data_IF_831415057844
#
_entry.id   IF_831415057844
#
_cell.length_a   1.000
_cell.length_b   1.000
_cell.length_c   1.000
_cell.angle_alpha   90.00
_cell.angle_beta   90.00
_cell.angle_gamma   90.00
#
_symmetry.space_group_name_H-M   'P 1'
#
loop_
_entity.id
_entity.type
_entity.pdbx_description
1 polymer ?
#
# COMPACT_ATOMS: atom_id res chain seq x y z
N UNK A 1 -34.53 7.61 26.46
CA UNK A 1 -33.39 6.35 25.51
C UNK A 1 -32.21 7.00 26.43
N UNK A 2 -31.16 6.76 26.30
CA UNK A 2 -30.00 7.25 26.59
C UNK A 2 -29.37 7.14 25.07
N UNK A 3 -28.89 8.57 24.90
CA UNK A 3 -28.59 8.60 23.77
C UNK A 3 -26.68 8.34 23.76
N UNK A 4 -26.70 7.24 23.16
CA UNK A 4 -25.05 6.68 22.95
C UNK A 4 -24.36 7.73 21.91
N UNK A 5 -23.27 7.85 23.21
CA UNK A 5 -22.46 7.95 21.56
C UNK A 5 -21.67 7.61 20.67
N UNK A 6 -21.80 7.82 19.62
CA UNK A 6 -21.36 6.95 18.38
C UNK A 6 -19.71 7.48 18.14
N UNK A 7 -19.17 6.74 17.79
CA UNK A 7 -17.81 6.82 17.26
C UNK A 7 -17.34 6.32 16.01
N UNK A 8 -17.20 6.61 15.13
CA UNK A 8 -17.53 6.09 13.80
C UNK A 8 -15.57 6.10 13.40
N UNK A 9 -14.72 4.79 12.91
CA UNK A 9 -13.62 4.83 12.71
C UNK A 9 -13.28 5.70 11.31
N UNK A 10 -12.33 6.90 11.22
CA UNK A 10 -12.15 7.14 10.08
C UNK A 10 -10.46 7.64 9.60
N UNK A 11 -9.96 8.36 8.34
CA UNK A 11 -8.92 8.07 8.39
C UNK A 11 -8.72 9.98 9.04
N UNK A 12 -7.40 10.93 8.60
CA UNK A 12 -7.49 12.05 9.38
C UNK A 12 -7.89 12.83 8.56
N UNK A 13 -8.19 14.26 8.45
CA UNK A 13 -8.58 15.42 7.82
C UNK A 13 -7.46 16.04 7.33
N UNK A 14 -7.26 16.98 6.45
CA UNK A 14 -6.17 17.69 6.42
C UNK A 14 -5.41 18.23 6.88
N UNK A 15 -6.18 19.31 8.31
CA UNK A 15 -5.48 19.89 9.08
C UNK A 15 -5.03 18.44 9.70
N UNK A 16 -5.31 17.87 10.24
CA UNK A 16 -4.43 16.59 11.11
C UNK A 16 -3.20 16.16 10.97
N UNK A 17 -3.08 16.00 9.26
CA UNK A 17 -1.77 15.73 8.92
C UNK A 17 -0.82 16.74 9.59
N UNK A 18 0.63 16.34 10.00
CA UNK A 18 1.99 17.03 10.33
C UNK A 18 3.25 16.30 9.20
N UNK A 19 3.58 17.17 8.32
CA UNK A 19 4.87 16.83 7.84
C UNK A 19 6.09 16.38 8.91
N UNK A 20 6.72 15.12 8.31
CA UNK A 20 7.90 14.34 9.33
C UNK A 20 7.03 13.54 9.99
N UNK A 21 5.73 13.55 10.23
CA UNK A 21 5.34 12.27 11.35
C UNK A 21 5.27 11.28 10.26
N UNK A 22 6.01 9.59 10.60
CA UNK A 22 5.91 8.42 10.56
C UNK A 22 5.06 8.01 10.77
N UNK A 23 3.89 7.10 10.58
CA UNK A 23 2.98 6.25 10.46
C UNK A 23 3.45 5.11 10.16
N UNK A 24 3.16 4.01 10.87
CA UNK A 24 3.69 2.45 11.03
C UNK A 24 2.03 1.95 11.06
N UNK A 25 1.43 1.54 10.12
CA UNK A 25 0.46 0.62 9.67
C UNK A 25 0.42 -0.95 10.18
N UNK A 26 -0.66 -0.77 11.35
CA UNK A 26 -0.16 -2.36 11.79
C UNK A 26 -2.27 -2.86 11.69
N UNK A 27 -2.00 -4.45 11.80
CA UNK A 27 -1.21 -5.38 11.22
C UNK A 27 -0.77 -5.14 9.98
N UNK A 28 0.66 -6.23 9.86
CA UNK A 28 1.16 -6.29 8.41
C UNK A 28 0.03 -6.96 7.32
N UNK A 29 0.24 -7.77 6.46
CA UNK A 29 -0.46 -7.98 5.46
C UNK A 29 0.12 -9.54 4.79
N UNK A 30 0.35 -10.97 5.17
CA UNK A 30 1.03 -11.55 4.53
C UNK A 30 0.09 -12.46 3.14
N UNK A 31 1.19 -12.58 2.15
CA UNK A 31 0.97 -12.49 0.60
C UNK A 31 0.53 -14.07 0.66
N UNK A 32 -0.53 -14.61 0.23
CA UNK A 32 -0.43 -15.71 -0.22
C UNK A 32 -0.34 -16.02 -1.90
N UNK A 33 0.01 -17.48 -2.46
CA UNK A 33 -0.14 -17.86 -3.76
C UNK A 33 -2.12 -17.28 -4.38
N UNK A 34 -2.79 -17.08 -4.22
CA UNK A 34 -3.54 -17.12 -4.13
C UNK A 34 -3.81 -15.21 -4.45
N UNK A 35 -3.39 -14.51 -3.39
CA UNK A 35 -3.43 -13.40 -3.98
C UNK A 35 -2.46 -12.82 -5.51
N UNK A 36 -1.49 -13.74 -5.65
CA UNK A 36 -1.08 -13.02 -6.47
C UNK A 36 -1.38 -13.38 -7.90
N UNK A 37 -1.51 -15.14 -7.72
CA UNK A 37 -2.53 -15.25 -8.96
C UNK A 37 -4.03 -14.71 -9.68
N UNK A 38 -4.52 -14.43 -8.63
CA UNK A 38 -5.92 -13.44 -8.77
C UNK A 38 -5.69 -12.34 -9.24
N UNK A 39 -4.61 -11.67 -8.69
CA UNK A 39 -4.66 -10.04 -9.03
C UNK A 39 -3.41 -9.75 -10.62
N UNK A 40 -2.59 -10.94 -10.64
CA UNK A 40 -2.17 -10.97 -11.94
C UNK A 40 -2.94 -11.52 -13.24
N UNK A 41 -4.25 -12.70 -12.82
CA UNK A 41 -4.69 -12.90 -13.52
C UNK A 41 -5.84 -11.79 -13.76
N UNK A 42 -6.45 -11.17 -12.89
CA UNK A 42 -7.70 -10.45 -12.87
C UNK A 42 -7.04 -8.68 -13.73
N UNK A 43 -5.62 -8.73 -13.84
CA UNK A 43 -5.03 -7.77 -14.60
C UNK A 43 -4.61 -7.87 -15.79
N UNK A 44 -4.66 -8.90 -16.13
CA UNK A 44 -4.30 -9.75 -17.58
C UNK A 44 -2.91 -10.06 -17.70
N UNK A 45 -2.19 -9.63 -17.06
CA UNK A 45 -0.52 -10.04 -16.80
C UNK A 45 -0.51 -11.51 -16.55
N UNK A 46 0.05 -11.73 -18.52
CA UNK A 46 0.34 -12.92 -18.15
C UNK A 46 1.83 -13.85 -17.90
N UNK A 47 2.91 -12.97 -17.48
CA UNK A 47 4.25 -13.03 -17.20
C UNK A 47 4.49 -14.24 -16.25
N UNK A 48 5.61 -15.13 -16.71
CA UNK A 48 5.48 -16.64 -16.06
C UNK A 48 6.17 -15.96 -14.61
N UNK A 49 6.54 -15.70 -14.89
CA UNK A 49 7.39 -15.24 -13.59
C UNK A 49 6.33 -15.32 -12.06
N UNK A 50 5.43 -14.91 -12.75
CA UNK A 50 4.22 -14.82 -11.22
C UNK A 50 3.40 -16.08 -11.19
N UNK A 51 3.14 -16.56 -12.36
CA UNK A 51 2.01 -17.60 -12.63
C UNK A 51 2.42 -18.97 -12.98
N UNK A 52 3.79 -18.96 -13.64
CA UNK A 52 4.11 -20.54 -13.67
C UNK A 52 5.69 -21.00 -12.53
N UNK A 53 5.53 -21.89 -11.94
CA UNK A 53 6.56 -22.39 -10.77
C UNK A 53 7.42 -22.60 -10.78
N UNK A 54 7.10 -23.85 -12.14
CA UNK A 54 8.31 -24.73 -12.86
C UNK A 54 9.37 -23.90 -13.71
N UNK A 55 8.75 -22.60 -14.46
CA UNK A 55 9.88 -21.75 -15.17
C UNK A 55 10.10 -20.76 -14.09
N UNK A 56 10.06 -20.61 -13.12
CA UNK A 56 10.32 -19.56 -12.01
C UNK A 56 11.25 -19.94 -10.98
N UNK A 57 11.16 -22.01 -10.39
CA UNK A 57 12.06 -22.86 -10.00
C UNK A 57 13.28 -22.46 -11.09
N UNK A 58 12.93 -22.98 -12.48
CA UNK A 58 14.61 -22.81 -13.36
C UNK A 58 14.96 -21.48 -13.38
N UNK A 59 14.55 -20.50 -13.22
CA UNK A 59 15.15 -18.29 -12.80
C UNK A 59 15.63 -18.65 -12.21
N UNK A 60 17.02 -18.16 -12.40
CA UNK A 60 17.95 -17.12 -11.51
C UNK A 60 17.79 -15.69 -11.30
N UNK A 61 17.50 -15.18 -10.07
CA UNK A 61 18.46 -15.20 -9.01
C UNK A 61 17.43 -15.76 -7.90
N UNK A 62 15.93 -16.02 -8.02
CA UNK A 62 15.21 -16.38 -7.30
C UNK A 62 14.79 -17.67 -7.01
N UNK A 63 14.53 -18.67 -7.78
CA UNK A 63 14.01 -19.58 -8.21
C UNK A 63 12.85 -20.24 -7.69
N UNK A 64 11.99 -19.22 -7.49
CA UNK A 64 9.97 -19.39 -6.97
C UNK A 64 9.71 -17.87 -8.02
N UNK A 65 7.94 -18.29 -7.69
CA UNK A 65 7.64 -17.26 -8.55
C UNK A 65 7.54 -15.82 -7.50
N UNK A 66 7.47 -14.87 -8.34
CA UNK A 66 7.70 -13.45 -7.73
C UNK A 66 6.14 -12.88 -6.89
N UNK A 67 6.08 -12.25 -6.09
CA UNK A 67 4.81 -11.54 -6.16
C UNK A 67 4.68 -10.14 -7.40
N UNK A 68 3.58 -9.90 -8.07
CA UNK A 68 3.30 -8.77 -8.60
C UNK A 68 3.57 -7.79 -8.02
N UNK A 69 4.50 -6.86 -8.43
CA UNK A 69 4.99 -5.34 -8.04
C UNK A 69 3.95 -4.65 -7.65
N UNK A 70 2.52 -4.57 -8.77
CA UNK A 70 1.49 -4.35 -8.89
C UNK A 70 0.79 -3.81 -7.90
N UNK A 71 0.72 -5.40 -7.21
CA UNK A 71 0.11 -6.05 -6.13
C UNK A 71 -0.01 -5.87 -4.76
N UNK A 72 1.48 -5.16 -4.86
CA UNK A 72 2.47 -5.23 -3.87
C UNK A 72 2.29 -3.83 -3.83
N UNK A 73 2.23 -2.93 -4.59
CA UNK A 73 1.95 -1.49 -4.41
C UNK A 73 0.56 -0.69 -3.96
N UNK A 74 -0.86 -1.58 -4.61
CA UNK A 74 -1.79 -1.33 -4.51
C UNK A 74 -1.87 -1.72 -2.86
N UNK A 75 -1.02 -3.37 -2.12
CA UNK A 75 -1.40 -3.29 -0.83
C UNK A 75 -0.88 -2.29 0.48
N UNK A 76 0.44 -1.93 -0.59
CA UNK A 76 1.24 -1.13 0.59
C UNK A 76 0.29 0.67 1.05
N UNK A 77 -0.37 0.73 -0.30
CA UNK A 77 -1.42 1.63 -0.03
C UNK A 77 -2.55 1.38 0.65
N UNK A 78 -3.45 0.59 0.30
CA UNK A 78 -4.11 -0.15 1.16
C UNK A 78 -4.14 -0.42 2.68
N UNK A 79 -2.95 -0.39 3.11
CA UNK A 79 -2.45 -0.70 4.47
C UNK A 79 -2.48 0.56 5.15
N UNK A 80 -2.28 2.02 4.48
CA UNK A 80 -2.20 3.22 5.30
C UNK A 80 -3.59 3.55 5.26
N UNK A 81 -4.83 3.11 4.71
CA UNK A 81 -6.40 3.80 4.52
C UNK A 81 -6.94 4.04 5.48
N UNK A 82 -7.32 2.89 6.49
CA UNK A 82 -7.95 2.84 7.26
C UNK A 82 -7.40 3.84 9.22
N UNK A 83 -6.08 4.61 8.37
CA UNK A 83 -5.19 5.07 9.57
C UNK A 83 -5.56 6.65 8.96
N UNK A 84 -5.05 7.02 7.68
CA UNK A 84 -4.78 8.40 7.34
C UNK A 84 -5.90 8.73 6.72
N UNK A 85 -6.99 7.79 5.56
CA UNK A 85 -7.52 8.58 4.33
C UNK A 85 -9.05 7.71 4.49
N UNK A 86 -9.43 6.59 5.66
CA UNK A 86 -10.47 6.33 5.68
C UNK A 86 -11.81 7.38 5.48
N UNK A 87 -12.77 7.58 4.79
CA UNK A 87 -13.88 8.27 4.86
C UNK A 87 -13.75 9.75 4.87
N UNK A 88 -12.57 10.09 4.56
CA UNK A 88 -11.39 11.62 4.66
C UNK A 88 -10.63 12.03 2.95
N UNK A 89 -10.78 10.69 2.47
CA UNK A 89 -9.74 10.98 0.98
C UNK A 89 -11.07 11.51 -0.12
N UNK A 90 -10.60 12.71 -0.73
CA UNK A 90 -11.52 12.64 -2.44
C UNK A 90 -10.69 11.83 -3.45
N UNK A 91 -9.67 11.65 -3.16
CA UNK A 91 -9.09 10.88 -4.63
C UNK A 91 -7.42 11.08 -4.21
N UNK A 92 -7.24 9.68 -4.89
CA UNK A 92 -5.39 9.64 -4.96
C UNK A 92 -5.07 10.61 -6.72
N UNK A 93 -4.31 11.63 -6.80
CA UNK A 93 -3.85 12.40 -7.51
C UNK A 93 -2.57 11.72 -8.66
N UNK A 94 -1.85 10.76 -7.67
CA UNK A 94 -1.14 10.03 -8.39
C UNK A 94 0.28 9.89 -8.23
N UNK A 95 0.96 9.00 -8.53
CA UNK A 95 2.39 8.50 -8.03
C UNK A 95 3.76 9.62 -8.59
N UNK A 96 4.13 9.94 -7.45
CA UNK A 96 6.02 10.20 -7.97
C UNK A 96 6.92 9.27 -8.52
N UNK A 97 7.74 9.04 -7.61
CA UNK A 97 9.12 7.86 -7.86
C UNK A 97 8.36 6.44 -6.99
N UNK A 98 8.33 5.73 -8.03
CA UNK A 98 7.73 4.24 -7.74
C UNK A 98 9.15 3.35 -7.71
N UNK A 99 9.85 2.58 -6.82
CA UNK A 99 11.08 1.59 -6.95
C UNK A 99 10.47 0.18 -6.15
N UNK A 100 11.16 -0.40 -6.77
CA UNK A 100 10.77 -2.12 -6.04
C UNK A 100 12.24 -2.48 -5.95
N UNK A 101 12.77 -2.01 -4.90
CA UNK A 101 14.33 -2.62 -4.81
C UNK A 101 14.70 -4.12 -4.75
N UNK A 102 13.31 -4.74 -3.78
CA UNK A 102 13.75 -5.72 -3.51
C UNK A 102 12.26 -6.84 -3.40
N UNK A 103 12.36 -8.16 -3.92
CA UNK A 103 11.12 -8.56 -4.39
C UNK A 103 10.71 -9.21 -2.99
N UNK A 104 8.97 -9.36 -3.34
CA UNK A 104 8.25 -10.20 -2.35
C UNK A 104 8.18 -11.78 -2.80
N UNK A 105 7.72 -12.25 -1.89
CA UNK A 105 7.51 -13.85 -2.49
C UNK A 105 6.12 -14.34 -1.81
N UNK A 106 5.50 -15.02 -2.01
CA UNK A 106 4.63 -15.97 -1.55
C UNK A 106 5.02 -16.52 0.04
N UNK A 107 4.03 -15.56 1.15
CA UNK A 107 4.22 -16.31 2.47
C UNK A 107 4.84 -14.88 3.35
N UNK A 108 5.51 -13.86 2.60
CA UNK A 108 6.54 -12.84 2.96
C UNK A 108 5.19 -12.27 3.54
N UNK A 109 5.22 -11.15 4.83
CA UNK A 109 4.15 -10.43 5.32
C UNK A 109 4.71 -9.17 5.11
N UNK A 110 4.02 -8.29 4.19
CA UNK A 110 4.35 -7.23 4.00
C UNK A 110 3.47 -5.93 5.03
N UNK A 111 4.91 -5.37 5.91
CA UNK A 111 4.74 -4.14 6.60
C UNK A 111 4.47 -2.78 6.41
N UNK A 112 3.33 -1.97 6.32
CA UNK A 112 3.79 -0.82 5.64
C UNK A 112 3.61 0.57 6.92
N UNK A 113 4.32 1.76 6.14
CA UNK A 113 4.69 2.67 6.79
C UNK A 113 4.40 3.79 5.98
N UNK A 114 3.92 5.17 6.19
CA UNK A 114 3.74 6.53 5.52
C UNK A 114 4.40 7.70 6.12
N UNK A 115 5.47 8.50 5.97
CA UNK A 115 5.39 9.55 6.41
C UNK A 115 5.05 10.66 5.74
N UNK A 116 4.26 11.45 6.21
CA UNK A 116 3.67 12.61 5.34
C UNK A 116 4.82 13.70 5.38
N UNK A 117 5.58 13.60 4.16
CA UNK A 117 6.59 14.81 3.62
C UNK A 117 6.06 16.43 2.78
N UNK A 118 4.66 16.15 2.83
CA UNK A 118 4.46 17.80 2.43
C UNK A 118 2.49 18.23 2.70
N UNK A 119 2.25 19.05 2.76
CA UNK A 119 0.74 19.14 2.69
C UNK A 119 0.88 20.89 1.92
N UNK A 120 0.18 21.30 1.23
CA UNK A 120 -0.85 22.08 0.79
C UNK A 120 -2.19 22.24 1.30
N UNK A 121 -2.53 23.73 0.60
CA UNK A 121 -3.85 24.01 -0.03
C UNK A 121 -4.12 23.79 -1.04
N UNK A 122 -5.41 23.46 -1.66
CA UNK A 122 -5.59 23.12 -3.37
C UNK A 122 -5.98 24.73 -3.74
N UNK A 123 -5.54 24.92 -4.68
CA UNK A 123 -4.88 26.08 -5.57
C UNK A 123 -6.95 26.24 -6.19
N UNK A 124 -7.26 24.82 -6.79
CA UNK A 124 -8.58 25.12 -7.69
C UNK A 124 -9.77 24.52 -6.47
N UNK A 125 -9.65 24.49 -5.28
CA UNK A 125 -10.46 23.57 -4.73
C UNK A 125 -10.36 24.12 -2.98
N UNK A 126 -11.46 25.75 -3.60
CA UNK A 126 -10.90 25.74 -1.98
C UNK A 126 -12.06 24.89 -0.64
N UNK A 127 -11.25 24.67 0.44
CA UNK A 127 -11.66 23.87 1.46
C UNK A 127 -11.12 22.70 0.98
N UNK A 128 -10.45 21.77 0.19
CA UNK A 128 -9.28 20.84 0.25
C UNK A 128 -8.30 21.38 0.23
N UNK A 129 -7.05 20.23 0.44
CA UNK A 129 -5.96 20.11 0.60
C UNK A 129 -5.40 19.50 -0.16
N UNK A 130 -3.84 19.25 -0.77
CA UNK A 130 -3.51 18.14 -1.43
C UNK A 130 -1.98 17.62 -0.17
N UNK A 131 -1.75 16.41 0.27
CA UNK A 131 -1.06 15.75 0.94
C UNK A 131 -0.26 14.72 0.39
N UNK A 132 1.15 14.91 0.74
CA UNK A 132 2.06 14.20 0.15
C UNK A 132 2.48 12.83 0.99
N UNK A 133 2.45 11.69 0.72
CA UNK A 133 3.42 10.70 1.38
C UNK A 133 3.95 9.90 0.74
N UNK A 134 4.83 9.64 1.54
CA UNK A 134 6.52 8.51 1.03
C UNK A 134 5.74 7.31 1.58
N UNK A 135 5.20 5.99 1.31
CA UNK A 135 5.03 5.14 1.41
C UNK A 135 6.15 3.85 1.09
N UNK A 136 6.45 3.18 2.54
CA UNK A 136 7.62 2.15 2.63
C UNK A 136 6.82 1.02 3.14
N UNK A 137 7.02 0.13 1.88
CA UNK A 137 7.01 -1.47 2.82
C UNK A 137 8.15 -2.01 2.81
N UNK A 138 7.90 -2.82 3.92
CA UNK A 138 9.43 -3.55 4.25
C UNK A 138 8.57 -4.94 4.82
N UNK A 139 9.29 -6.29 4.60
CA UNK A 139 8.77 -7.51 4.46
C UNK A 139 8.97 -8.01 6.54
N UNK A 140 8.93 -9.51 6.51
CA UNK A 140 9.33 -9.86 8.25
C UNK A 140 10.70 -9.46 8.80
N UNK A 141 11.43 -9.21 7.48
CA UNK A 141 13.16 -9.13 8.11
C UNK A 141 13.60 -7.86 7.89
N UNK A 142 12.67 -7.17 7.79
CA UNK A 142 13.13 -5.72 7.59
C UNK A 142 13.36 -4.76 6.12
N UNK A 143 13.65 -6.05 5.43
CA UNK A 143 14.00 -5.39 3.85
C UNK A 143 12.49 -4.60 3.49
#
# INVERSE_FOLDING_TARGET
>A
MTDKKVIVQRGLWFEEFEPGVLYQHRPGRTITEADNVLFTTLTMNTQALHLDAAFSDALPPFHQRLVNSMFTLSTLVGLSVAQLTQGTIVGNLGFGEVAFPKPLFHGDTLYAETEVTHKRESKSRPGEGIVTFAHTGRNQHGD
#
